data_IF_107191289833
#
_entry.id   IF_107191289833
#
_cell.length_a   1.000
_cell.length_b   1.000
_cell.length_c   1.000
_cell.angle_alpha   90.00
_cell.angle_beta   90.00
_cell.angle_gamma   90.00
#
_symmetry.space_group_name_H-M   'P 1'
#
loop_
_entity.id
_entity.type
_entity.pdbx_description
1 polymer ?
#
# COMPACT_ATOMS: atom_id res chain seq x y z
N UNK A 1 10.61 -25.81 6.68
CA UNK A 1 9.52 -24.66 7.08
C UNK A 1 9.75 -23.59 6.84
N UNK A 2 8.71 -22.42 6.14
CA UNK A 2 9.17 -20.85 6.30
C UNK A 2 8.89 -20.16 7.30
N UNK A 3 9.80 -19.50 7.41
CA UNK A 3 10.33 -18.87 9.27
C UNK A 3 10.12 -17.00 9.33
N UNK A 4 10.54 -17.14 7.67
CA UNK A 4 10.51 -15.14 7.87
C UNK A 4 10.02 -15.07 6.40
N UNK A 5 9.30 -13.80 6.04
CA UNK A 5 8.42 -13.83 4.95
C UNK A 5 8.52 -12.24 4.67
N UNK A 6 8.63 -11.54 3.98
CA UNK A 6 9.48 -10.18 3.24
C UNK A 6 7.67 -10.14 2.36
N UNK A 7 7.32 -8.91 2.86
CA UNK A 7 5.50 -8.10 2.25
C UNK A 7 6.11 -6.98 1.37
N UNK A 8 6.28 -7.00 0.20
CA UNK A 8 6.43 -5.75 -0.52
C UNK A 8 5.33 -5.12 -1.00
N UNK A 9 5.03 -3.95 0.12
CA UNK A 9 3.88 -2.94 -0.01
C UNK A 9 2.82 -3.05 0.89
N UNK A 10 3.07 -2.05 1.81
CA UNK A 10 2.79 -1.62 3.26
C UNK A 10 0.87 -1.14 2.85
N UNK A 11 0.59 -1.78 1.73
CA UNK A 11 -0.86 -1.35 1.66
C UNK A 11 -2.24 -2.68 3.02
N UNK A 12 -3.05 -1.90 2.72
CA UNK A 12 -4.44 -2.92 3.51
C UNK A 12 -3.45 -4.44 3.36
N UNK A 13 -3.51 -4.95 1.94
CA UNK A 13 -3.56 -6.41 1.79
C UNK A 13 -2.13 -6.32 2.16
N UNK A 14 -1.07 -5.59 2.73
CA UNK A 14 0.32 -6.34 2.91
C UNK A 14 0.19 -6.39 4.51
N UNK A 15 -0.61 -4.87 5.03
CA UNK A 15 -0.49 -5.16 6.83
C UNK A 15 -1.64 -6.35 6.88
N UNK A 16 -2.53 -6.72 6.22
CA UNK A 16 -3.24 -7.39 7.12
C UNK A 16 -2.47 -9.00 6.93
N UNK A 17 -1.15 -9.38 5.69
CA UNK A 17 -0.68 -10.18 5.36
C UNK A 17 0.09 -10.54 6.22
N UNK A 18 0.97 -9.01 6.83
CA UNK A 18 1.85 -9.29 7.66
C UNK A 18 1.10 -9.93 9.48
N UNK A 19 -0.17 -9.25 9.91
CA UNK A 19 -0.37 -9.57 10.96
C UNK A 19 -1.16 -11.24 10.90
N UNK A 20 -1.61 -11.70 9.90
CA UNK A 20 -1.82 -12.90 9.68
C UNK A 20 -0.91 -13.96 9.87
N UNK A 21 0.22 -13.47 9.45
CA UNK A 21 1.48 -14.35 9.43
C UNK A 21 2.15 -14.50 10.75
N UNK A 22 2.01 -13.16 11.47
CA UNK A 22 2.62 -13.10 12.80
C UNK A 22 1.60 -13.91 14.07
N UNK A 23 0.00 -13.94 13.84
CA UNK A 23 -0.99 -15.01 14.22
C UNK A 23 -0.86 -16.05 14.25
N UNK A 24 0.17 -16.75 13.10
CA UNK A 24 0.84 -18.18 13.28
C UNK A 24 2.00 -18.26 13.41
N UNK A 25 2.84 -17.26 14.00
CA UNK A 25 3.84 -17.85 15.00
C UNK A 25 5.07 -17.52 13.64
N UNK A 26 4.67 -16.91 12.16
CA UNK A 26 6.02 -16.42 11.12
C UNK A 26 5.83 -15.22 11.13
N UNK A 27 7.15 -15.05 11.28
CA UNK A 27 8.15 -13.32 11.05
C UNK A 27 7.79 -13.06 9.96
N UNK A 28 7.13 -11.79 10.05
CA UNK A 28 7.18 -10.84 8.83
C UNK A 28 7.86 -9.53 8.65
N UNK A 29 8.27 -9.14 7.79
CA UNK A 29 8.63 -7.73 7.50
C UNK A 29 8.29 -7.23 6.09
N UNK A 30 7.77 -5.75 6.57
CA UNK A 30 6.86 -5.33 5.28
C UNK A 30 7.87 -4.15 4.64
N UNK A 31 8.27 -4.15 3.36
CA UNK A 31 8.87 -3.28 2.55
C UNK A 31 7.99 -2.23 1.54
N UNK A 32 7.74 -1.03 2.42
CA UNK A 32 7.10 -0.01 1.75
C UNK A 32 7.72 1.23 0.76
N UNK A 33 7.47 1.63 0.19
CA UNK A 33 8.10 2.68 -1.18
C UNK A 33 7.83 4.07 0.08
N UNK A 34 6.48 4.05 0.26
CA UNK A 34 6.20 5.44 0.97
C UNK A 34 6.72 5.52 2.22
N UNK A 35 6.37 6.90 2.96
CA UNK A 35 7.16 6.86 4.26
C UNK A 35 5.93 6.57 4.97
N UNK A 36 4.87 6.08 4.88
CA UNK A 36 4.08 5.66 5.45
C UNK A 36 3.13 4.33 4.97
N UNK A 37 2.36 3.64 5.71
CA UNK A 37 1.69 2.32 5.72
C UNK A 37 0.21 3.28 5.20
N UNK A 38 -0.06 1.94 4.51
CA UNK A 38 -1.85 2.10 4.12
C UNK A 38 -1.84 2.61 2.45
N UNK A 39 -0.98 2.63 1.92
CA UNK A 39 -1.22 2.96 0.54
C UNK A 39 -1.87 3.69 -0.11
N UNK A 40 -2.90 3.39 -1.11
CA UNK A 40 -4.12 4.00 -2.09
C UNK A 40 -5.23 4.63 -0.82
N UNK A 41 -5.54 3.68 -0.46
CA UNK A 41 -6.69 3.26 0.85
C UNK A 41 -6.68 5.28 1.73
N UNK A 42 -5.60 4.97 1.97
CA UNK A 42 -5.16 6.39 2.92
C UNK A 42 -5.88 7.38 2.25
N UNK A 43 -5.78 7.56 0.95
CA UNK A 43 -6.47 8.59 0.17
C UNK A 43 -7.96 8.66 0.15
N UNK A 44 -8.66 7.55 0.06
CA UNK A 44 -10.06 7.53 -0.11
C UNK A 44 -10.92 7.84 1.02
N UNK A 45 -12.05 8.13 0.97
CA UNK A 45 -13.13 8.87 1.83
C UNK A 45 -13.59 7.87 2.66
N UNK A 46 -14.49 6.81 1.70
CA UNK A 46 -14.93 5.61 2.28
C UNK A 46 -15.20 4.65 1.20
N UNK A 47 -15.04 3.46 1.97
CA UNK A 47 -15.23 2.20 1.18
C UNK A 47 -16.02 1.47 1.19
N UNK A 48 -16.61 0.74 -0.23
CA UNK A 48 -17.52 0.52 -0.75
C UNK A 48 -17.64 -1.27 -0.25
N UNK A 49 -18.88 -2.15 0.03
CA UNK A 49 -20.07 -1.49 -0.18
C UNK A 49 -20.79 -0.75 1.22
N UNK A 50 -19.83 -1.03 2.26
CA UNK A 50 -20.69 -0.37 4.09
C UNK A 50 -20.11 1.58 3.56
N UNK A 51 -19.40 1.80 2.80
CA UNK A 51 -19.67 3.48 3.07
C UNK A 51 -18.67 3.97 3.88
N UNK A 52 -18.10 3.20 4.83
CA UNK A 52 -16.84 2.88 6.20
C UNK A 52 -15.91 3.71 5.74
N UNK A 53 -15.88 4.87 6.43
CA UNK A 53 -14.82 6.03 6.25
C UNK A 53 -13.30 4.74 6.06
N UNK A 54 -12.59 5.41 5.23
CA UNK A 54 -11.27 4.51 4.80
C UNK A 54 -10.19 4.68 5.76
N UNK A 55 -10.05 5.65 6.77
CA UNK A 55 -9.52 5.87 8.37
C UNK A 55 -9.74 5.02 8.84
N UNK A 56 -11.33 4.77 9.34
CA UNK A 56 -11.77 3.68 10.04
C UNK A 56 -11.41 2.30 10.00
N UNK A 57 -10.96 1.84 8.63
CA UNK A 57 -10.41 0.35 8.83
C UNK A 57 -9.17 0.49 8.53
N UNK A 58 -8.19 1.84 8.05
CA UNK A 58 -6.82 1.23 8.06
C UNK A 58 -6.37 1.46 9.08
N UNK A 59 -7.06 2.76 10.45
CA UNK A 59 -5.92 2.91 11.69
C UNK A 59 -6.14 2.01 12.32
N UNK A 60 -6.87 0.73 12.64
CA UNK A 60 -7.19 -0.59 13.67
C UNK A 60 -5.73 -1.26 13.11
N UNK A 61 -5.74 -1.53 11.75
CA UNK A 61 -4.94 -2.57 11.23
C UNK A 61 -3.27 -1.89 11.43
N UNK A 62 -2.92 -0.53 11.21
CA UNK A 62 -1.80 0.54 11.42
C UNK A 62 -1.24 0.35 12.78
N UNK A 63 -2.21 0.50 13.93
CA UNK A 63 -2.02 0.11 15.47
C UNK A 63 -1.66 -1.20 15.84
N UNK A 64 -1.98 -1.80 15.24
CA UNK A 64 -1.49 -3.37 15.57
C UNK A 64 -0.67 -3.87 14.94
N UNK A 65 -0.08 -3.38 13.82
CA UNK A 65 1.57 -3.59 12.66
C UNK A 65 2.20 -2.56 14.19
N UNK A 66 1.62 -1.98 14.73
CA UNK A 66 2.80 -1.19 15.48
C UNK A 66 2.98 -1.90 16.72
N UNK A 67 1.96 -2.33 17.54
CA UNK A 67 2.09 -2.28 18.79
C UNK A 67 2.51 -4.42 19.04
N UNK A 68 2.18 -5.02 17.45
CA UNK A 68 2.37 -6.66 17.48
C UNK A 68 3.95 -6.63 16.93
N UNK A 69 4.95 -4.93 17.00
CA UNK A 69 6.18 -4.38 16.50
C UNK A 69 6.73 -5.25 15.50
N UNK A 70 5.86 -5.85 14.42
CA UNK A 70 5.91 -5.98 12.84
C UNK A 70 6.90 -4.86 12.01
N UNK A 71 7.89 -5.61 11.72
CA UNK A 71 9.36 -4.92 10.82
C UNK A 71 8.60 -4.18 10.16
N UNK A 72 9.04 -2.76 9.81
CA UNK A 72 8.90 -2.25 8.60
C UNK A 72 9.95 -1.16 8.18
N UNK A 73 10.21 -1.46 6.79
CA UNK A 73 11.22 -0.41 5.72
C UNK A 73 10.48 -0.35 5.05
N UNK A 74 10.15 1.28 5.55
CA UNK A 74 9.76 3.04 5.23
C UNK A 74 10.31 3.30 4.09
N UNK A 75 9.72 3.80 2.96
CA UNK A 75 10.86 5.06 2.34
C UNK A 75 11.89 4.24 1.08
N UNK A 76 11.39 2.69 1.40
CA UNK A 76 12.22 1.73 0.36
C UNK A 76 11.62 1.11 -0.35
N UNK A 77 12.16 0.97 -1.71
CA UNK A 77 11.90 0.17 -2.76
C UNK A 77 12.79 -1.11 -2.70
N UNK A 78 12.28 -2.20 -3.31
CA UNK A 78 12.18 -3.18 -4.16
C UNK A 78 12.58 -3.16 -5.24
N UNK A 79 13.98 -3.44 -5.58
CA UNK A 79 14.11 -3.39 -7.31
C UNK A 79 14.59 -5.00 -7.59
N UNK A 80 14.92 -5.74 -6.67
CA UNK A 80 14.89 -7.34 -7.21
C UNK A 80 14.58 -8.11 -6.73
N UNK A 81 14.50 -8.99 -6.76
CA UNK A 81 13.59 -10.26 -6.20
C UNK A 81 14.34 -12.23 -6.19
N UNK A 82 14.94 -12.61 -5.37
CA UNK A 82 15.08 -13.72 -5.51
C UNK A 82 15.05 -14.79 -4.74
N UNK A 83 15.54 -16.04 -4.79
CA UNK A 83 15.15 -17.15 -3.88
C UNK A 83 15.16 -17.12 -2.41
N UNK A 84 16.18 -16.18 -2.43
CA UNK A 84 16.47 -15.97 -0.70
C UNK A 84 16.35 -14.66 -0.35
N UNK A 85 15.32 -14.14 -0.97
CA UNK A 85 15.08 -12.49 -0.58
C UNK A 85 14.56 -11.75 -1.46
N UNK A 86 15.01 -10.25 -0.82
CA UNK A 86 14.75 -9.03 -2.10
C UNK A 86 16.16 -8.10 -1.52
N UNK A 87 16.00 -7.39 -2.69
CA UNK A 87 16.94 -6.12 -2.92
C UNK A 87 16.57 -4.69 -2.55
N UNK A 88 17.24 -4.48 -1.82
CA UNK A 88 16.18 -3.05 -1.81
C UNK A 88 16.77 -1.64 -3.19
N UNK A 89 16.60 -1.07 -2.99
CA UNK A 89 17.09 0.19 -4.04
C UNK A 89 18.34 0.66 -3.64
N UNK A 90 18.79 0.97 -1.97
CA UNK A 90 19.68 1.32 -1.51
C UNK A 90 20.95 0.25 -1.59
N UNK A 91 20.50 -0.66 -1.99
CA UNK A 91 21.45 -2.17 -2.54
C UNK A 91 21.37 -2.89 -1.16
N UNK A 92 20.90 -2.91 0.00
CA UNK A 92 20.71 -3.72 0.90
C UNK A 92 19.85 -4.53 0.55
N UNK A 93 20.18 -5.94 1.07
CA UNK A 93 19.67 -7.46 0.87
C UNK A 93 18.73 -7.51 2.39
N UNK A 94 17.56 -8.12 2.15
CA UNK A 94 16.51 -8.85 3.05
C UNK A 94 16.60 -10.34 2.96
N UNK A 95 17.00 -10.94 3.76
CA UNK A 95 16.78 -12.28 3.32
C UNK A 95 15.19 -12.82 4.04
N UNK A 96 14.81 -13.67 2.90
CA UNK A 96 13.51 -14.25 3.34
C UNK A 96 13.48 -15.31 2.94
N UNK A 97 12.66 -16.35 3.58
CA UNK A 97 12.44 -17.58 3.13
C UNK A 97 11.17 -17.84 1.81
N UNK A 98 10.11 -16.82 2.53
CA UNK A 98 9.36 -16.34 0.62
C UNK A 98 9.34 -14.89 1.02
N UNK A 99 8.68 -14.71 -0.49
CA UNK A 99 8.21 -12.91 -0.65
C UNK A 99 6.72 -12.88 -0.88
N UNK A 100 6.00 -12.13 -0.45
CA UNK A 100 4.46 -11.58 -0.78
C UNK A 100 4.44 -10.67 -1.75
N UNK A 101 4.02 -10.39 -2.74
CA UNK A 101 3.74 -9.67 -3.24
C UNK A 101 2.14 -8.64 -3.35
N UNK A 102 2.38 -7.37 -2.29
CA UNK A 102 1.11 -6.81 -1.96
C UNK A 102 1.42 -5.61 -2.50
N UNK A 103 1.83 -4.86 -4.01
CA UNK A 103 2.27 -3.46 -4.14
C UNK A 103 1.09 -2.47 -4.96
N UNK A 104 -0.19 -3.47 -4.58
CA UNK A 104 -1.24 -2.93 -5.18
C UNK A 104 -1.41 -3.24 -6.91
N UNK A 105 -1.82 -1.37 -7.47
CA UNK A 105 -2.45 -1.45 -8.73
C UNK A 105 -1.89 -0.02 -8.77
N UNK A 106 -1.51 0.49 -10.63
CA UNK A 106 -1.73 1.76 -11.03
C UNK A 106 -3.09 2.07 -11.55
N UNK A 107 -2.94 3.58 -11.07
CA UNK A 107 -4.17 3.89 -11.58
C UNK A 107 -3.51 4.79 -13.25
N UNK A 108 -4.74 3.97 -14.05
CA UNK A 108 -4.85 4.74 -15.59
C UNK A 108 -4.31 6.18 -15.64
N UNK A 109 -3.81 6.47 -16.75
CA UNK A 109 -3.50 7.85 -16.37
C UNK A 109 -4.68 8.49 -17.52
N UNK A 110 -5.68 9.14 -17.16
CA UNK A 110 -6.58 9.62 -17.96
C UNK A 110 -6.21 10.96 -19.08
N UNK A 111 -5.57 11.36 -19.15
CA UNK A 111 -4.93 12.42 -20.09
C UNK A 111 -4.60 11.41 -21.60
N UNK A 112 -4.44 9.84 -21.41
CA UNK A 112 -3.94 9.22 -22.25
C UNK A 112 -5.41 9.06 -23.21
N UNK A 113 -6.70 9.35 -22.74
CA UNK A 113 -7.74 9.23 -23.29
C UNK A 113 -8.62 10.90 -23.25
N UNK A 114 -7.88 11.39 -24.37
CA UNK A 114 -8.01 13.13 -24.83
C UNK A 114 -9.70 12.93 -24.98
N UNK A 115 -10.34 12.24 -25.65
CA UNK A 115 -12.00 12.14 -26.01
C UNK A 115 -12.54 12.25 -25.02
N UNK A 116 -12.04 12.40 -23.91
CA UNK A 116 -13.34 12.50 -22.63
C UNK A 116 -12.74 13.86 -21.94
N UNK A 117 -11.43 14.17 -22.79
CA UNK A 117 -11.31 16.12 -22.35
C UNK A 117 -11.08 16.48 -20.41
N UNK A 118 -10.00 15.37 -19.82
CA UNK A 118 -9.33 15.32 -18.87
C UNK A 118 -8.27 16.44 -19.07
N UNK A 119 -8.24 16.96 -18.03
CA UNK A 119 -7.43 18.29 -18.00
C UNK A 119 -7.33 19.48 -19.01
N UNK A 120 -8.71 19.25 -19.72
CA UNK A 120 -8.57 20.16 -20.83
C UNK A 120 -10.75 21.08 -20.05
N UNK A 121 -11.24 20.57 -19.72
CA UNK A 121 -12.26 20.92 -18.89
C UNK A 121 -11.99 20.53 -17.29
N UNK A 122 -12.63 21.88 -16.64
CA UNK A 122 -12.40 22.08 -15.38
C UNK A 122 -13.30 20.55 -14.54
N UNK A 123 -14.52 20.71 -15.28
CA UNK A 123 -15.68 19.81 -14.67
C UNK A 123 -15.29 18.23 -14.98
N UNK A 124 -14.40 17.94 -15.57
CA UNK A 124 -14.13 16.73 -16.21
C UNK A 124 -12.76 16.16 -15.24
N UNK A 125 -13.24 15.15 -14.16
CA UNK A 125 -12.69 14.97 -12.72
C UNK A 125 -12.87 13.06 -12.80
N UNK A 126 -11.41 12.62 -11.96
CA UNK A 126 -11.54 11.04 -12.19
C UNK A 126 -11.80 10.22 -10.84
N UNK A 127 -12.18 9.62 -10.56
CA UNK A 127 -12.62 9.08 -9.16
C UNK A 127 -12.26 9.30 -8.30
N UNK A 128 -10.61 9.29 -8.51
CA UNK A 128 -9.30 9.73 -7.43
C UNK A 128 -9.47 11.03 -7.48
N UNK A 129 -10.05 11.99 -8.10
CA UNK A 129 -10.09 13.23 -7.78
C UNK A 129 -11.26 13.67 -6.89
N UNK A 130 -11.90 12.79 -7.50
CA UNK A 130 -13.32 13.10 -6.49
C UNK A 130 -13.21 12.85 -4.93
N UNK A 131 -12.10 11.35 -5.06
CA UNK A 131 -12.10 10.85 -3.54
C UNK A 131 -10.72 12.05 -2.77
N UNK A 132 -10.18 12.80 -3.31
CA UNK A 132 -9.58 13.70 -3.38
C UNK A 132 -10.68 15.22 -2.88
N UNK A 133 -11.34 15.62 -3.33
CA UNK A 133 -12.32 16.81 -3.18
C UNK A 133 -13.30 16.26 -1.78
N UNK A 134 -13.51 14.91 -1.65
CA UNK A 134 -14.49 14.80 -0.51
C UNK A 134 -13.60 14.51 0.92
N UNK A 135 -11.92 14.42 0.62
CA UNK A 135 -11.04 14.54 2.04
C UNK A 135 -10.81 15.48 1.89
N UNK A 136 -11.20 16.70 1.20
CA UNK A 136 -10.97 17.89 1.65
C UNK A 136 -9.92 18.68 0.84
N UNK A 137 -9.03 17.99 0.17
CA UNK A 137 -8.36 18.26 -1.31
C UNK A 137 -9.36 19.00 -2.17
N UNK A 138 -7.80 19.76 -3.17
CA UNK A 138 -8.42 20.26 -4.11
C UNK A 138 -8.16 19.75 -4.83
N UNK A 139 -9.08 19.87 -6.55
CA UNK A 139 -8.39 19.34 -7.56
C UNK A 139 -7.42 20.40 -8.33
N UNK A 140 -6.46 19.41 -8.82
CA UNK A 140 -5.14 20.27 -9.15
C UNK A 140 -5.49 20.00 -10.92
#
# INVERSE_FOLDING_TARGET
>A
MVKRVVIVGGGAAGMQTALELKSRGIESMIVERDIELGGKVRGWHKLFPSFTPAGDVLKPIAERIKSERIRCFLGQDVVGIASDGVTLRSGERILADAVVIATGFTLFDAHRKQEYGYGLYENVITSVDLERMMNGGKVM
#
